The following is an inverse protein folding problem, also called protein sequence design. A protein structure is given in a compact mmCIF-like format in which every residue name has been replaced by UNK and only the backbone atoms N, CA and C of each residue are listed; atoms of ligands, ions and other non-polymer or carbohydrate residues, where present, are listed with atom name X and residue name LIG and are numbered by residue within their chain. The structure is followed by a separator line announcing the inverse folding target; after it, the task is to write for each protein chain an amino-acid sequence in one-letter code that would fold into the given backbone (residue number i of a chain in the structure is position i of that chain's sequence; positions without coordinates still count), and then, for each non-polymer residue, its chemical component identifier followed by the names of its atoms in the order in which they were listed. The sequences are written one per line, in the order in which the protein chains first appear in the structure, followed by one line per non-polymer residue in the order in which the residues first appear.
data_IF_411534124373
#
_entry.id   IF_411534124373
#
_cell.length_a   1.000
_cell.length_b   1.000
_cell.length_c   1.000
_cell.angle_alpha   90.00
_cell.angle_beta   90.00
_cell.angle_gamma   90.00
#
_symmetry.space_group_name_H-M   'P 1'
#
loop_
_entity.id
_entity.type
_entity.pdbx_description
1 polymer ?
#
# COMPACT_ATOMS: atom_id res chain seq x y z
N UNK A 1 -15.83 -1.65 9.25
CA UNK A 1 -14.45 -1.11 9.47
C UNK A 1 -13.68 -0.59 10.66
N UNK A 2 -12.87 -1.43 11.61
CA UNK A 2 -13.02 -0.55 13.35
C UNK A 2 -12.12 0.80 13.15
N UNK A 3 -11.54 1.89 13.71
CA UNK A 3 -11.30 3.31 13.58
C UNK A 3 -9.07 2.50 13.61
N UNK A 4 -9.36 1.61 14.83
CA UNK A 4 -7.97 1.05 14.14
C UNK A 4 -7.60 0.28 13.30
N UNK A 5 -8.38 -0.39 12.53
CA UNK A 5 -8.01 -1.29 11.47
C UNK A 5 -8.23 0.01 10.12
N UNK A 6 -8.33 1.12 10.31
CA UNK A 6 -8.71 2.58 8.99
C UNK A 6 -7.23 2.74 9.41
N UNK A 7 -6.66 3.14 10.96
CA UNK A 7 -5.33 3.62 10.83
C UNK A 7 -3.97 2.66 10.38
N UNK A 8 -4.13 1.31 10.47
CA UNK A 8 -3.56 0.06 9.98
C UNK A 8 -3.30 0.56 8.40
N UNK A 9 -4.47 0.38 7.76
CA UNK A 9 -5.01 0.44 6.55
C UNK A 9 -3.90 1.45 6.01
N UNK A 10 -4.27 2.31 7.03
CA UNK A 10 -3.76 3.86 6.11
C UNK A 10 -2.35 4.28 6.26
N UNK A 11 -1.38 3.57 6.85
CA UNK A 11 0.06 3.46 7.84
C UNK A 11 0.60 2.87 6.32
N UNK A 12 -0.38 1.60 5.92
CA UNK A 12 0.53 0.75 4.96
C UNK A 12 0.13 1.27 3.67
N UNK A 13 -0.88 2.24 3.36
CA UNK A 13 -0.62 2.94 2.19
C UNK A 13 0.19 4.01 1.98
N UNK A 14 0.44 4.89 3.15
CA UNK A 14 1.69 5.84 3.27
C UNK A 14 2.72 5.10 3.10
N UNK A 15 3.22 4.14 3.47
CA UNK A 15 4.30 3.42 3.29
C UNK A 15 4.84 3.11 1.78
N UNK A 16 3.46 2.36 1.05
CA UNK A 16 3.46 2.07 -0.79
C UNK A 16 3.94 3.48 -0.75
N UNK A 17 3.21 4.82 -1.01
CA UNK A 17 2.98 6.23 -1.57
C UNK A 17 4.55 6.41 -1.51
N UNK A 18 4.98 6.81 -0.20
CA UNK A 18 6.73 6.97 -0.14
C UNK A 18 7.53 5.94 -0.93
N UNK A 19 7.25 4.97 -0.87
CA UNK A 19 7.91 4.35 -2.06
C UNK A 19 8.09 4.58 -3.17
N UNK A 20 6.60 4.85 -4.08
CA UNK A 20 5.99 5.11 -5.35
C UNK A 20 6.88 6.92 -5.18
N UNK A 21 6.75 7.27 -4.41
CA UNK A 21 7.38 8.83 -4.68
C UNK A 21 9.33 9.02 -4.62
N UNK A 22 9.75 8.05 -3.89
CA UNK A 22 11.02 8.03 -4.08
C UNK A 22 10.96 7.28 -5.47
N UNK A 23 10.59 6.56 -6.03
CA UNK A 23 11.24 6.00 -7.70
C UNK A 23 10.23 7.05 -8.58
N UNK A 24 9.41 7.97 -8.20
CA UNK A 24 9.01 9.07 -9.43
C UNK A 24 10.19 10.46 -9.24
N UNK A 25 10.71 10.09 -7.98
CA UNK A 25 11.57 11.22 -8.02
C UNK A 25 13.15 10.87 -8.35
N UNK A 26 13.70 9.63 -8.68
CA UNK A 26 14.71 8.46 -8.78
C UNK A 26 14.81 7.48 -9.67
N UNK A 27 13.59 7.23 -10.49
CA UNK A 27 13.57 5.92 -11.42
C UNK A 27 14.72 5.22 -11.74
N UNK A 28 14.77 4.20 -11.17
CA UNK A 28 15.77 3.56 -11.73
C UNK A 28 15.28 1.65 -10.34
N UNK A 29 16.39 0.83 -11.40
CA UNK A 29 16.08 -0.55 -10.86
C UNK A 29 15.96 -1.15 -9.32
N UNK A 30 16.42 -0.25 -8.66
CA UNK A 30 16.88 -0.53 -6.99
C UNK A 30 15.06 -0.13 -6.55
N UNK A 31 14.86 1.14 -6.89
CA UNK A 31 13.93 1.69 -6.26
C UNK A 31 12.20 0.97 -6.97
N UNK A 32 12.58 1.02 -8.30
CA UNK A 32 11.62 0.03 -8.85
C UNK A 32 11.13 -1.20 -7.90
N UNK A 33 12.20 -2.09 -7.74
CA UNK A 33 12.16 -3.37 -6.72
C UNK A 33 11.73 -3.20 -5.48
N UNK A 34 11.80 -2.12 -4.84
CA UNK A 34 11.91 -1.53 -3.36
C UNK A 34 10.04 -1.24 -3.66
N UNK A 35 9.46 -0.39 -4.93
CA UNK A 35 8.34 -0.70 -4.46
C UNK A 35 7.43 -1.53 -5.09
N UNK A 36 7.67 -2.82 -5.70
CA UNK A 36 7.50 -3.85 -6.02
C UNK A 36 7.29 -4.86 -4.76
N UNK A 37 8.28 -4.64 -3.64
CA UNK A 37 8.41 -5.30 -3.29
C UNK A 37 7.32 -5.01 -1.80
N UNK A 38 6.98 -3.43 -1.95
CA UNK A 38 6.09 -3.13 -0.99
C UNK A 38 4.32 -3.39 -0.96
N UNK A 39 4.65 -3.13 -3.19
CA UNK A 39 3.02 -3.52 -3.54
C UNK A 39 3.18 -5.25 -3.54
N UNK A 40 3.84 -6.03 -2.69
CA UNK A 40 3.76 -7.50 -2.48
C UNK A 40 3.48 -7.66 -0.96
N UNK A 41 3.58 -6.90 -0.51
CA UNK A 41 3.29 -6.65 0.78
C UNK A 41 2.13 -6.37 1.21
N UNK A 42 1.72 -5.22 0.47
CA UNK A 42 0.62 -4.79 0.69
C UNK A 42 -0.69 -5.44 0.24
N UNK A 43 -0.61 -6.35 -1.03
CA UNK A 43 -1.32 -7.19 -1.27
C UNK A 43 -1.22 -8.91 -0.66
N UNK A 44 -0.31 -8.84 0.11
CA UNK A 44 -0.30 -10.22 1.13
C UNK A 44 -1.15 -10.16 1.90
N UNK A 45 -0.65 -8.64 2.71
CA UNK A 45 -1.55 -8.16 3.68
C UNK A 45 -3.10 -8.00 3.61
N UNK A 46 -3.45 -7.73 2.64
CA UNK A 46 -4.87 -7.81 1.97
C UNK A 46 -5.64 -8.91 2.12
N UNK A 47 -4.63 -9.92 1.47
CA UNK A 47 -4.89 -11.65 0.98
C UNK A 47 -5.17 -12.21 2.32
N UNK A 48 -4.72 -11.69 3.49
CA UNK A 48 -4.78 -12.43 4.66
C UNK A 48 -5.46 -11.93 5.73
N UNK A 49 -5.90 -10.93 5.13
CA UNK A 49 -7.29 -10.23 6.44
C UNK A 49 -6.47 -9.48 7.23
N UNK A 50 -5.15 -9.46 7.16
CA UNK A 50 -4.25 -8.33 8.16
C UNK A 50 -4.33 -6.60 8.20
N UNK A 51 -4.76 -6.51 6.74
CA UNK A 51 -5.65 -4.93 6.79
C UNK A 51 -6.98 -5.22 6.24
N UNK A 52 -7.63 -4.41 6.24
CA UNK A 52 -8.86 -3.81 5.76
C UNK A 52 -9.46 -2.63 5.34
N UNK A 53 -9.62 -2.76 3.70
CA UNK A 53 -9.99 -1.52 2.66
C UNK A 53 -10.96 -1.41 2.52
N UNK A 54 -10.87 -0.27 2.83
CA UNK A 54 -12.32 0.58 3.08
C UNK A 54 -13.15 0.37 1.24
N UNK A 55 -14.32 -0.31 0.98
CA UNK A 55 -15.12 -0.35 0.19
C UNK A 55 -15.18 1.07 -0.74
N UNK A 56 -15.13 2.24 -0.17
CA UNK A 56 -15.27 3.20 -1.00
C UNK A 56 -13.48 3.30 -1.99
N UNK A 57 -12.76 2.55 -1.28
CA UNK A 57 -11.21 2.50 -2.05
C UNK A 57 -11.47 1.76 -3.51
N UNK A 58 -12.23 0.65 -3.43
CA UNK A 58 -12.40 -0.14 -4.10
C UNK A 58 -13.59 -0.57 -5.11
N UNK A 59 -14.16 0.74 -4.73
CA UNK A 59 -15.99 0.63 -5.50
C UNK A 59 -15.06 2.12 -6.49
N UNK A 60 -15.54 1.35 -8.06
CA UNK A 60 -15.62 2.50 -9.16
C UNK A 60 -16.64 2.43 -9.91
N UNK A 61 -17.20 3.24 -8.89
CA UNK A 61 -18.62 4.33 -9.62
C UNK A 61 -18.78 5.27 -10.21
#
# INVERSE_FOLDING_TARGET
MSKTSRYEWRDQQAALQERMKGFLMNPGNEQLEAVVAEMRAYADAARSGHIDIPQSWTSYA
#
